data_IF_957798569970
#
_entry.id   IF_957798569970
#
_cell.length_a   1.000
_cell.length_b   1.000
_cell.length_c   1.000
_cell.angle_alpha   90.00
_cell.angle_beta   90.00
_cell.angle_gamma   90.00
#
_symmetry.space_group_name_H-M   'P 1'
#
loop_
_entity.id
_entity.type
_entity.pdbx_description
1 polymer ?
#
# COMPACT_ATOMS: atom_id res chain seq x y z
N UNK A 1 -28.15 -2.41 -11.54
CA UNK A 1 -27.06 -2.51 -10.89
C UNK A 1 -27.41 -1.19 -9.80
N UNK A 2 -27.63 -1.49 -8.17
CA UNK A 2 -27.65 -0.85 -7.17
C UNK A 2 -26.39 -0.60 -6.74
N UNK A 3 -26.05 0.71 -7.03
CA UNK A 3 -24.51 1.09 -6.57
C UNK A 3 -25.08 1.47 -4.22
N UNK A 4 -23.85 0.29 -4.22
CA UNK A 4 -23.70 0.46 -2.94
C UNK A 4 -23.87 2.06 -2.04
N UNK A 5 -24.94 2.60 -1.08
CA UNK A 5 -24.64 3.81 -0.77
C UNK A 5 -24.17 3.41 1.03
N UNK A 6 -23.00 3.75 1.39
CA UNK A 6 -22.68 3.43 2.76
C UNK A 6 -23.65 3.92 3.83
N UNK A 7 -24.41 4.66 3.64
CA UNK A 7 -25.24 5.62 4.10
C UNK A 7 -26.87 5.27 4.70
N UNK A 8 -26.90 4.60 2.93
CA UNK A 8 -28.48 4.03 3.59
C UNK A 8 -28.62 2.58 3.52
N UNK A 9 -27.02 2.17 3.58
CA UNK A 9 -27.09 0.44 4.49
C UNK A 9 -26.34 0.61 5.60
N UNK A 10 -27.23 0.76 6.87
CA UNK A 10 -27.25 0.24 8.12
C UNK A 10 -26.82 -1.26 8.14
N UNK A 11 -25.26 -1.28 8.08
CA UNK A 11 -24.65 -2.50 8.57
C UNK A 11 -24.63 -3.22 9.97
N UNK A 12 -24.61 -4.09 9.74
CA UNK A 12 -24.00 -4.80 11.45
C UNK A 12 -23.04 -4.94 10.98
N UNK A 13 -22.06 -4.71 11.53
CA UNK A 13 -20.49 -4.20 11.19
C UNK A 13 -19.90 -5.56 12.09
N UNK A 14 -18.48 -6.41 12.20
CA UNK A 14 -18.55 -7.61 13.20
C UNK A 14 -17.90 -7.12 14.32
N UNK A 15 -17.64 -6.07 14.59
CA UNK A 15 -17.14 -5.80 16.29
C UNK A 15 -17.64 -4.30 16.33
N UNK A 16 -17.74 -3.46 17.52
CA UNK A 16 -17.40 -2.61 17.95
C UNK A 16 -16.88 -0.93 17.39
N UNK A 17 -15.09 -1.83 17.06
CA UNK A 17 -14.37 -1.13 16.41
C UNK A 17 -14.10 -0.33 15.09
N UNK A 18 -14.17 -2.20 14.66
CA UNK A 18 -14.99 -1.80 12.64
C UNK A 18 -16.10 -1.12 12.84
N UNK A 19 -17.11 -1.53 13.31
CA UNK A 19 -18.16 -0.11 13.60
C UNK A 19 -17.89 1.53 13.14
N UNK A 20 -17.13 1.89 14.38
CA UNK A 20 -16.16 2.82 14.79
C UNK A 20 -15.11 3.47 13.42
N UNK A 21 -14.62 2.67 13.30
CA UNK A 21 -14.00 3.06 11.88
C UNK A 21 -14.40 3.34 10.98
N UNK A 22 -15.44 2.50 10.51
CA UNK A 22 -16.34 2.76 9.16
C UNK A 22 -16.96 4.19 9.16
N UNK A 23 -17.94 4.20 10.02
CA UNK A 23 -18.51 5.86 10.71
C UNK A 23 -17.57 6.53 10.54
N UNK A 24 -16.78 6.64 11.17
CA UNK A 24 -15.96 7.75 11.23
C UNK A 24 -15.20 7.69 9.90
N UNK A 25 -14.77 7.09 8.84
CA UNK A 25 -14.57 6.61 7.47
C UNK A 25 -15.53 7.53 6.63
N UNK A 26 -16.39 7.36 6.39
CA UNK A 26 -18.11 7.91 6.17
C UNK A 26 -18.26 8.70 6.15
N UNK A 27 -18.26 9.79 7.94
CA UNK A 27 -18.05 11.04 8.25
C UNK A 27 -17.50 12.05 7.88
N UNK A 28 -15.94 11.45 7.63
CA UNK A 28 -14.28 11.91 7.08
C UNK A 28 -15.17 12.57 5.49
N UNK A 29 -15.50 12.03 4.73
CA UNK A 29 -15.82 11.85 3.37
C UNK A 29 -17.45 12.91 3.17
N UNK A 30 -18.47 12.41 3.78
CA UNK A 30 -18.96 13.21 4.39
C UNK A 30 -18.86 14.97 4.28
N UNK A 31 -17.95 15.33 5.54
CA UNK A 31 -17.78 16.30 5.85
C UNK A 31 -16.74 17.00 4.63
N UNK A 32 -15.83 16.51 3.99
CA UNK A 32 -15.06 16.64 2.47
C UNK A 32 -16.16 17.58 1.42
N UNK A 33 -16.82 16.49 1.43
CA UNK A 33 -18.03 16.80 0.33
C UNK A 33 -17.42 16.17 -1.29
N UNK A 34 -18.28 15.91 -1.87
CA UNK A 34 -17.95 15.37 -3.44
C UNK A 34 -17.12 16.44 -4.18
N UNK A 35 -17.68 17.57 -3.97
CA UNK A 35 -17.49 19.13 -5.05
C UNK A 35 -15.64 18.74 -4.34
N UNK A 36 -15.42 19.18 -3.01
CA UNK A 36 -14.05 19.11 -2.73
C UNK A 36 -13.15 17.96 -3.24
N UNK A 37 -13.70 16.54 -3.26
CA UNK A 37 -13.17 15.20 -3.63
C UNK A 37 -13.03 15.42 -4.90
N UNK A 38 -13.97 15.94 -5.90
CA UNK A 38 -13.73 16.62 -7.02
C UNK A 38 -12.57 17.12 -7.92
N UNK A 39 -12.88 18.40 -6.57
CA UNK A 39 -11.82 19.32 -7.30
C UNK A 39 -10.10 18.87 -6.84
N UNK A 40 -10.25 18.07 -5.87
CA UNK A 40 -9.03 17.36 -5.75
C UNK A 40 -8.53 16.60 -6.88
N UNK A 41 -9.16 15.77 -7.25
CA UNK A 41 -8.82 14.27 -8.62
C UNK A 41 -8.50 15.82 -9.96
N UNK A 42 -9.95 16.61 -9.88
CA UNK A 42 -9.20 17.70 -11.19
C UNK A 42 -7.56 18.12 -10.89
N UNK A 43 -7.12 18.57 -9.68
CA UNK A 43 -5.88 19.61 -9.30
C UNK A 43 -4.92 18.45 -8.98
N UNK A 44 -5.18 17.07 -8.94
CA UNK A 44 -4.03 16.33 -8.83
C UNK A 44 -3.48 16.47 -7.51
N UNK A 45 -4.29 16.28 -6.22
CA UNK A 45 -3.49 16.76 -5.23
C UNK A 45 -3.86 15.71 -4.50
N UNK A 46 -2.73 15.38 -3.46
CA UNK A 46 -1.99 14.15 -3.33
C UNK A 46 -3.14 14.21 -1.58
N UNK A 47 -3.35 12.63 -1.20
CA UNK A 47 -4.43 12.35 -0.36
C UNK A 47 -3.57 12.64 0.91
N UNK A 48 -2.79 13.89 1.52
CA UNK A 48 -2.77 13.66 2.61
C UNK A 48 -3.47 14.01 3.48
N UNK A 49 -4.43 15.11 3.25
CA UNK A 49 -5.49 14.83 4.68
C UNK A 49 -6.76 13.40 5.21
N UNK A 50 -6.58 12.82 4.12
CA UNK A 50 -7.22 11.57 4.05
C UNK A 50 -5.97 10.85 4.83
N UNK A 51 -4.67 11.03 4.70
CA UNK A 51 -3.89 9.52 5.48
C UNK A 51 -3.54 10.34 6.87
N UNK A 52 -3.66 11.66 6.75
CA UNK A 52 -3.74 11.89 8.57
C UNK A 52 -4.79 11.80 8.99
N UNK A 53 -6.05 11.95 8.54
CA UNK A 53 -7.13 10.76 9.46
C UNK A 53 -7.03 9.41 9.05
N UNK A 54 -6.38 8.76 8.54
CA UNK A 54 -6.09 7.38 8.82
C UNK A 54 -5.34 7.07 9.59
N UNK A 55 -4.45 7.80 10.19
CA UNK A 55 -3.26 7.69 10.80
C UNK A 55 -3.35 7.97 12.44
N UNK A 56 -4.19 9.06 12.64
CA UNK A 56 -4.99 9.68 13.90
C UNK A 56 -6.41 9.16 14.12
N UNK A 57 -6.60 7.96 13.86
CA UNK A 57 -7.64 6.99 14.11
C UNK A 57 -7.12 5.83 13.59
N UNK A 58 -6.17 5.43 14.21
CA UNK A 58 -5.61 4.15 13.72
C UNK A 58 -6.36 3.01 12.72
N UNK A 59 -6.76 3.54 11.57
CA UNK A 59 -7.36 2.80 10.84
C UNK A 59 -6.48 1.88 9.87
N UNK A 60 -5.56 2.14 9.29
CA UNK A 60 -4.84 0.84 8.51
C UNK A 60 -3.91 0.13 9.21
N UNK A 61 -3.21 0.78 10.50
CA UNK A 61 -2.71 -0.17 11.95
C UNK A 61 -3.81 -0.99 12.06
N UNK A 62 -5.05 -1.10 12.69
CA UNK A 62 -5.61 -1.58 13.06
C UNK A 62 -6.25 -3.14 12.35
N UNK A 63 -6.71 -2.07 11.05
CA UNK A 63 -7.16 -3.13 9.65
C UNK A 63 -6.15 -4.16 9.43
N UNK A 64 -4.98 -3.56 8.92
CA UNK A 64 -3.79 -4.03 8.27
C UNK A 64 -2.64 -4.92 9.07
N UNK A 65 -2.62 -4.90 10.44
CA UNK A 65 -1.86 -5.53 11.13
C UNK A 65 -2.05 -7.06 11.64
N UNK A 66 -1.29 -7.83 11.71
CA UNK A 66 -1.42 -9.08 12.19
C UNK A 66 -1.72 -8.86 13.82
N UNK A 67 -2.45 -9.90 14.68
CA UNK A 67 -2.48 -9.51 16.04
C UNK A 67 -1.11 -9.54 16.70
N UNK A 68 -0.55 -10.68 15.86
CA UNK A 68 1.05 -11.19 16.73
C UNK A 68 1.64 -10.12 16.47
N UNK A 69 1.71 -8.70 15.92
CA UNK A 69 2.58 -7.90 15.73
C UNK A 69 2.02 -6.71 15.98
N UNK A 70 0.90 -6.48 16.30
CA UNK A 70 0.68 -5.23 17.23
C UNK A 70 -0.22 -5.40 18.83
N UNK A 71 0.25 -4.28 19.82
CA UNK A 71 -0.47 -4.19 21.05
C UNK A 71 -1.54 -3.79 21.47
N UNK A 72 -2.28 -3.41 20.03
CA UNK A 72 -3.74 -2.74 19.68
C UNK A 72 -4.88 -4.38 19.79
N UNK A 73 -5.67 -4.94 21.05
CA UNK A 73 -5.88 -6.33 20.60
C UNK A 73 -7.32 -5.92 19.41
N UNK A 74 -7.67 -4.73 18.96
CA UNK A 74 -8.27 -4.71 17.98
C UNK A 74 -7.55 -5.39 16.24
N UNK A 75 -6.34 -4.92 16.43
CA UNK A 75 -5.66 -4.98 15.60
C UNK A 75 -5.58 -6.21 14.79
N UNK A 76 -6.00 -6.68 13.69
CA UNK A 76 -6.30 -8.08 12.63
C UNK A 76 -6.26 -8.11 11.65
N UNK A 77 -5.60 -8.81 11.18
CA UNK A 77 -6.10 -8.63 8.84
C UNK A 77 -6.94 -9.71 9.22
N UNK A 78 -7.95 -9.18 8.52
CA UNK A 78 -9.66 -9.84 8.37
C UNK A 78 -9.98 -9.51 7.11
N UNK A 79 -10.28 -10.28 6.36
CA UNK A 79 -10.39 -9.89 4.90
C UNK A 79 -11.73 -9.67 5.06
N UNK A 80 -12.96 -10.17 6.15
CA UNK A 80 -14.07 -9.58 5.97
C UNK A 80 -14.42 -8.07 5.66
N UNK A 81 -13.49 -7.34 7.29
CA UNK A 81 -13.31 -5.84 7.60
C UNK A 81 -12.61 -5.47 6.31
N UNK A 82 -11.99 -6.17 5.38
CA UNK A 82 -11.28 -4.79 4.56
C UNK A 82 -11.91 -5.10 3.39
N UNK A 83 -12.59 -5.70 3.28
CA UNK A 83 -13.82 -5.60 2.11
C UNK A 83 -15.16 -4.58 2.64
N UNK A 84 -15.25 -4.85 3.83
CA UNK A 84 -16.44 -3.67 4.02
C UNK A 84 -15.36 -2.12 4.04
N UNK A 85 -14.18 -1.94 4.32
CA UNK A 85 -13.84 -0.63 4.31
C UNK A 85 -13.31 -0.64 2.87
N UNK A 86 -12.98 -1.39 1.85
CA UNK A 86 -12.87 -1.50 0.03
C UNK A 86 -14.44 -0.68 0.14
N UNK A 87 -15.36 -1.27 -0.05
CA UNK A 87 -16.79 -0.80 -0.39
C UNK A 87 -16.84 0.89 0.30
N UNK A 88 -16.39 0.95 0.95
CA UNK A 88 -16.85 2.27 1.38
C UNK A 88 -15.98 3.48 0.74
N UNK A 89 -14.81 3.11 1.49
CA UNK A 89 -13.29 4.19 0.60
C UNK A 89 -14.15 4.25 -1.64
N UNK A 90 -13.86 3.29 -1.87
CA UNK A 90 -14.31 2.84 -3.26
C UNK A 90 -15.77 3.69 -3.51
N UNK A 91 -16.44 3.72 -2.92
CA UNK A 91 -17.82 4.64 -3.06
C UNK A 91 -17.44 5.99 -3.01
N UNK A 92 -16.91 6.79 -2.41
CA UNK A 92 -16.60 8.26 -2.23
C UNK A 92 -15.40 8.27 -3.37
N UNK A 93 -14.09 7.20 -3.86
CA UNK A 93 -13.22 7.78 -4.38
C UNK A 93 -12.35 6.59 -4.60
N UNK A 94 -12.33 6.01 -6.22
CA UNK A 94 -11.10 5.44 -6.33
C UNK A 94 -9.68 5.61 -6.08
N UNK A 95 -9.55 6.77 -5.81
CA UNK A 95 -7.95 7.82 -5.65
C UNK A 95 -7.64 7.00 -4.62
N UNK A 96 -8.50 6.92 -3.42
CA UNK A 96 -8.71 6.47 -2.10
C UNK A 96 -8.55 5.06 -1.85
N UNK A 97 -9.09 4.64 -2.31
CA UNK A 97 -9.52 3.21 -2.90
C UNK A 97 -8.27 2.45 -2.51
N UNK A 98 -7.44 3.41 -4.22
CA UNK A 98 -6.15 3.00 -4.97
C UNK A 98 -5.14 2.62 -3.82
N UNK A 99 -4.75 3.67 -2.79
CA UNK A 99 -3.93 4.02 -1.79
C UNK A 99 -3.90 3.00 -1.10
N UNK A 100 -4.79 2.54 -0.65
CA UNK A 100 -5.41 1.55 0.34
C UNK A 100 -5.34 0.10 0.49
N UNK A 101 -5.65 -0.31 -1.50
CA UNK A 101 -5.05 -1.49 -2.08
C UNK A 101 -3.97 -2.00 -2.08
N UNK A 102 -3.17 -1.06 -2.75
CA UNK A 102 -2.09 -0.91 -3.04
C UNK A 102 -0.96 -1.22 -1.59
N UNK A 103 -1.33 -0.17 -0.66
CA UNK A 103 -0.73 -0.81 0.79
C UNK A 103 -1.03 -2.11 0.88
N UNK A 104 -2.29 -2.91 0.51
CA UNK A 104 -2.18 -4.02 1.02
C UNK A 104 -1.54 -5.23 0.16
N UNK A 105 -1.46 -5.16 -1.39
CA UNK A 105 -0.84 -5.60 -1.97
C UNK A 105 0.77 -5.30 -1.44
N UNK A 106 1.29 -4.23 -1.21
CA UNK A 106 3.28 -3.81 -0.46
C UNK A 106 2.98 -4.91 0.89
N UNK A 107 1.90 -5.25 1.37
CA UNK A 107 2.29 -5.97 2.48
C UNK A 107 1.90 -7.22 2.78
N UNK A 108 1.08 -8.00 1.21
CA UNK A 108 1.09 -9.11 1.58
C UNK A 108 2.10 -10.12 1.39
N UNK A 109 3.28 -9.85 0.78
CA UNK A 109 4.66 -10.98 0.44
C UNK A 109 5.35 -10.71 1.90
N UNK A 110 5.36 -9.11 2.48
CA UNK A 110 5.91 -9.25 3.72
C UNK A 110 5.30 -9.94 4.98
N UNK A 111 3.77 -9.97 5.10
CA UNK A 111 3.00 -10.86 6.31
C UNK A 111 3.29 -12.36 6.05
N UNK A 112 3.68 -13.05 4.40
CA UNK A 112 3.28 -14.30 4.04
C UNK A 112 4.70 -14.36 4.31
N UNK A 113 5.98 -13.99 4.39
CA UNK A 113 7.36 -13.87 4.17
C UNK A 113 7.80 -14.99 5.96
N UNK A 114 8.76 -15.47 5.98
CA UNK A 114 9.13 -16.37 7.43
C UNK A 114 10.57 -15.47 7.95
N UNK A 115 10.34 -14.19 7.12
CA UNK A 115 11.15 -12.82 8.23
C UNK A 115 10.42 -12.05 9.08
N UNK A 116 10.69 -12.31 10.42
CA UNK A 116 10.36 -11.47 11.34
C UNK A 116 10.83 -10.02 12.03
N UNK A 117 11.99 -9.96 11.42
CA UNK A 117 12.69 -8.44 11.55
C UNK A 117 11.51 -7.56 10.55
N UNK A 118 11.35 -8.18 9.15
CA UNK A 118 10.80 -7.03 8.21
C UNK A 118 9.49 -6.74 8.53
N UNK A 119 8.54 -8.31 9.42
CA UNK A 119 6.92 -7.64 9.55
C UNK A 119 6.81 -6.83 10.69
N UNK A 120 7.64 -6.75 11.83
CA UNK A 120 8.50 -6.41 12.87
C UNK A 120 8.67 -4.80 12.36
N UNK A 121 9.06 -4.45 11.68
CA UNK A 121 9.60 -3.16 10.74
C UNK A 121 8.14 -2.37 10.12
N UNK A 122 7.41 -3.53 9.45
CA UNK A 122 6.32 -3.29 8.68
C UNK A 122 4.89 -2.58 9.77
N UNK A 123 4.99 -3.75 10.79
CA UNK A 123 4.27 -3.08 12.00
C UNK A 123 4.34 -1.88 12.51
N UNK A 124 5.87 -1.48 12.62
CA UNK A 124 6.68 -0.35 13.17
C UNK A 124 6.02 0.96 12.11
N UNK A 125 5.56 0.69 11.07
CA UNK A 125 5.71 1.69 9.51
C UNK A 125 4.19 2.23 9.77
N UNK A 126 3.01 0.73 9.81
CA UNK A 126 1.54 1.17 9.65
C UNK A 126 1.48 1.81 11.24
N UNK A 127 2.03 1.79 12.54
CA UNK A 127 1.81 2.79 13.27
C UNK A 127 2.20 3.88 13.54
N UNK A 128 3.23 4.31 12.55
CA UNK A 128 3.20 5.53 12.28
C UNK A 128 2.67 6.31 10.98
N UNK A 129 1.53 5.34 10.23
CA UNK A 129 1.41 5.67 9.19
C UNK A 129 1.47 5.87 8.18
N UNK A 130 2.43 4.94 8.10
CA UNK A 130 3.27 4.46 6.54
C UNK A 130 2.41 3.66 5.32
N UNK A 131 2.32 3.83 4.34
CA UNK A 131 2.02 3.08 3.61
C UNK A 131 3.12 2.76 2.51
N UNK A 132 2.36 1.39 1.47
CA UNK A 132 2.90 0.50 1.20
C UNK A 132 2.65 0.36 -0.42
N UNK A 133 3.94 -0.18 -0.88
CA UNK A 133 3.95 -0.08 -2.50
C UNK A 133 4.29 -1.61 -2.92
N UNK A 134 3.62 -2.20 -4.37
CA UNK A 134 4.05 -3.37 -4.70
C UNK A 134 4.93 -2.76 -6.14
N UNK A 135 6.13 -3.56 -6.00
CA UNK A 135 6.92 -3.08 -7.02
C UNK A 135 7.05 -4.38 -7.90
N UNK A 136 5.78 -4.94 -8.98
CA UNK A 136 5.71 -5.48 -9.55
C UNK A 136 6.31 -5.34 -11.10
N UNK A 137 5.48 -4.67 -11.90
CA UNK A 137 5.35 -4.21 -13.12
C UNK A 137 6.68 -4.20 -13.66
N UNK A 138 6.94 -3.96 -14.95
CA UNK A 138 7.94 -3.15 -15.87
C UNK A 138 7.53 -2.73 -17.05
N UNK A 139 8.10 -1.75 -17.61
CA UNK A 139 7.89 -1.14 -18.86
C UNK A 139 7.82 -2.31 -19.76
N UNK A 140 8.76 -2.90 -20.19
CA UNK A 140 8.37 -4.25 -20.77
C UNK A 140 7.43 -5.33 -20.77
N UNK A 141 7.55 -5.37 -19.41
CA UNK A 141 6.67 -6.74 -18.85
C UNK A 141 5.45 -6.45 -18.24
N UNK A 142 4.36 -6.94 -18.57
CA UNK A 142 3.15 -7.33 -17.59
C UNK A 142 2.34 -8.13 -16.66
N UNK A 143 1.57 -8.87 -17.59
CA UNK A 143 0.99 -10.47 -17.57
C UNK A 143 2.18 -11.26 -17.31
N UNK A 144 3.25 -11.26 -17.99
CA UNK A 144 4.17 -12.28 -18.29
C UNK A 144 5.06 -12.11 -16.97
N UNK A 145 4.73 -11.91 -16.25
CA UNK A 145 5.64 -11.92 -14.80
C UNK A 145 6.97 -12.66 -14.24
N UNK A 146 6.82 -13.56 -15.16
CA UNK A 146 7.90 -14.33 -14.62
C UNK A 146 9.30 -13.77 -15.71
N UNK A 147 8.84 -13.00 -16.89
CA UNK A 147 10.03 -12.35 -17.65
C UNK A 147 10.66 -11.34 -16.85
N UNK A 148 10.29 -10.88 -15.76
CA UNK A 148 10.93 -9.97 -15.40
C UNK A 148 12.59 -9.86 -14.70
N UNK A 149 12.88 -8.18 -15.77
CA UNK A 149 14.09 -8.07 -15.63
C UNK A 149 14.71 -8.12 -14.51
N UNK A 150 13.79 -7.11 -13.50
CA UNK A 150 14.93 -7.12 -11.95
C UNK A 150 15.52 -8.34 -11.60
N UNK A 151 16.91 -7.98 -11.21
CA UNK A 151 17.87 -9.25 -10.53
C UNK A 151 18.33 -9.50 -9.40
N UNK A 152 18.65 -10.28 -8.75
CA UNK A 152 19.21 -10.34 -7.52
C UNK A 152 20.20 -11.07 -7.85
N UNK A 153 21.42 -10.57 -7.97
CA UNK A 153 22.63 -11.18 -7.86
C UNK A 153 23.01 -11.37 -6.37
N UNK A 154 23.64 -12.66 -6.08
CA UNK A 154 24.31 -12.74 -4.94
C UNK A 154 26.10 -12.10 -4.72
N UNK A 155 26.13 -11.20 -3.46
CA UNK A 155 27.19 -10.40 -3.08
C UNK A 155 26.95 -10.99 -1.79
N UNK A 156 27.74 -12.30 -1.30
CA UNK A 156 28.23 -12.58 0.02
C UNK A 156 27.20 -13.24 0.59
N UNK A 157 27.49 -13.95 1.72
CA UNK A 157 26.01 -14.88 2.31
C UNK A 157 25.38 -14.40 3.07
N UNK A 158 23.98 -14.50 2.28
CA UNK A 158 22.58 -13.76 2.46
C UNK A 158 22.32 -12.62 1.93
N UNK A 159 23.28 -12.15 1.15
CA UNK A 159 23.07 -10.41 0.73
C UNK A 159 22.95 -10.56 -0.86
N UNK A 160 22.27 -9.61 -1.69
CA UNK A 160 22.09 -9.64 -2.66
C UNK A 160 22.36 -7.75 -3.36
N UNK A 161 22.66 -7.70 -4.73
CA UNK A 161 22.49 -6.45 -5.42
C UNK A 161 21.24 -6.58 -5.96
N UNK A 162 20.27 -5.82 -6.24
CA UNK A 162 19.19 -5.34 -6.79
C UNK A 162 19.47 -4.63 -7.85
N UNK A 163 18.81 -4.92 -9.33
CA UNK A 163 19.34 -3.97 -10.42
C UNK A 163 17.81 -4.26 -11.61
N UNK A 164 17.25 -3.99 -11.77
CA UNK A 164 16.35 -3.66 -12.79
C UNK A 164 15.27 -2.28 -12.33
N UNK A 165 14.32 -2.05 -13.17
CA UNK A 165 13.39 -0.87 -13.73
C UNK A 165 11.91 -1.51 -12.55
N UNK A 166 11.57 -0.91 -11.60
CA UNK A 166 10.01 -1.06 -12.15
C UNK A 166 9.25 0.00 -12.02
N UNK A 167 7.94 -0.37 -12.61
CA UNK A 167 7.46 0.93 -13.54
C UNK A 167 5.94 0.86 -13.41
N UNK A 168 5.10 2.15 -12.97
CA UNK A 168 3.54 2.43 -12.63
C UNK A 168 3.32 1.53 -11.43
N UNK A 169 4.19 1.76 -10.21
CA UNK A 169 4.24 1.80 -8.70
C UNK A 169 3.20 2.58 -8.34
N UNK A 170 1.95 2.19 -7.99
CA UNK A 170 1.29 3.16 -7.09
C UNK A 170 1.76 3.13 -5.55
N UNK A 171 1.05 4.83 -4.86
CA UNK A 171 2.35 4.85 -3.45
C UNK A 171 3.88 4.70 -3.67
N UNK A 172 4.34 4.50 -4.77
CA UNK A 172 5.85 4.35 -4.91
C UNK A 172 6.30 5.75 -4.35
N UNK A 173 6.20 6.44 -4.56
CA UNK A 173 6.90 7.87 -3.71
C UNK A 173 6.24 8.80 -2.23
N UNK A 174 5.61 7.63 -1.90
CA UNK A 174 5.03 7.92 -0.48
C UNK A 174 5.02 6.74 0.59
N UNK A 175 5.30 5.81 -0.14
CA UNK A 175 5.59 4.46 0.67
C UNK A 175 6.37 4.24 1.27
N UNK A 176 6.25 3.94 2.98
CA UNK A 176 7.14 3.50 3.83
C UNK A 176 8.37 2.27 3.47
N UNK A 177 7.69 1.45 2.53
CA UNK A 177 8.29 -0.17 2.11
C UNK A 177 7.53 -0.27 0.92
N UNK A 178 8.32 -1.08 -0.44
CA UNK A 178 7.80 -1.60 -1.33
C UNK A 178 8.71 -2.93 -1.32
N UNK A 179 7.19 -3.95 -1.27
CA UNK A 179 7.49 -5.25 -1.68
C UNK A 179 7.70 -5.60 -3.30
N UNK A 180 9.01 -5.56 -3.49
CA UNK A 180 9.38 -5.87 -4.62
C UNK A 180 9.81 -7.45 -5.17
N UNK A 181 9.46 -7.20 -6.86
CA UNK A 181 9.44 -8.84 -7.16
C UNK A 181 10.65 -9.00 -8.29
N UNK A 182 11.44 -9.97 -8.20
CA UNK A 182 13.00 -10.25 -8.97
C UNK A 182 13.03 -11.47 -9.09
N UNK A 183 14.02 -12.45 -9.79
CA UNK A 183 14.26 -13.37 -10.41
C UNK A 183 16.33 -13.04 -9.41
N UNK A 184 16.50 -14.32 -9.10
CA UNK A 184 18.22 -14.59 -8.48
C UNK A 184 18.24 -14.82 -9.29
N UNK A 185 19.68 -14.14 -9.77
CA UNK A 185 20.49 -14.63 -11.40
C UNK A 185 21.19 -16.30 -10.98
N UNK A 186 20.83 -16.86 -12.09
CA UNK A 186 21.45 -18.06 -12.29
C UNK A 186 20.47 -19.02 -11.74
N UNK A 187 19.63 -18.93 -10.88
CA UNK A 187 19.19 -19.56 -10.23
C UNK A 187 17.71 -20.78 -10.51
N UNK A 188 16.99 -19.78 -11.58
CA UNK A 188 16.12 -19.78 -12.29
C UNK A 188 14.68 -19.34 -11.23
N UNK A 189 14.76 -18.85 -9.95
CA UNK A 189 13.86 -18.75 -8.82
C UNK A 189 13.72 -17.14 -8.50
N UNK A 190 12.61 -16.78 -8.48
CA UNK A 190 11.96 -15.79 -8.32
C UNK A 190 12.12 -15.56 -6.26
N UNK A 191 12.09 -14.25 -6.09
CA UNK A 191 11.77 -13.54 -4.81
C UNK A 191 10.91 -12.22 -4.75
N UNK A 192 10.28 -12.22 -3.23
CA UNK A 192 9.88 -10.62 -3.52
C UNK A 192 11.23 -10.38 -1.96
N UNK A 193 11.58 -8.75 -2.03
CA UNK A 193 12.45 -8.35 -1.47
C UNK A 193 11.87 -6.84 -1.13
N UNK A 194 12.18 -6.33 0.10
CA UNK A 194 11.87 -5.34 0.20
C UNK A 194 13.27 -3.71 -0.04
N UNK A 195 12.78 -3.12 -0.42
CA UNK A 195 13.52 -1.98 -0.74
C UNK A 195 12.53 -0.83 0.33
N UNK A 196 13.67 -0.04 0.79
CA UNK A 196 13.15 1.20 1.65
C UNK A 196 13.97 2.68 1.22
N UNK A 197 13.13 2.95 -0.02
CA UNK A 197 13.67 4.80 -0.59
C UNK A 197 13.61 5.63 0.15
N UNK A 198 13.18 5.48 1.19
CA UNK A 198 13.30 7.15 2.44
C UNK A 198 14.94 6.87 2.87
N UNK A 199 15.77 5.80 2.23
CA UNK A 199 17.17 6.32 2.62
C UNK A 199 17.83 7.18 1.93
N UNK A 200 18.76 7.77 2.41
CA UNK A 200 19.48 9.23 1.91
C UNK A 200 20.39 8.80 0.79
N UNK A 201 20.70 7.55 0.56
CA UNK A 201 21.43 7.13 -0.52
C UNK A 201 20.65 6.97 -2.00
N UNK A 202 19.35 7.05 -1.54
CA UNK A 202 18.66 6.63 -2.87
C UNK A 202 17.97 8.35 -3.43
N UNK A 203 18.12 8.55 -4.76
CA UNK A 203 17.93 9.21 -5.38
C UNK A 203 16.41 8.82 -5.79
N UNK A 204 14.95 9.32 -5.44
CA UNK A 204 13.71 9.28 -5.82
C UNK A 204 13.13 10.13 -7.26
N UNK A 205 13.35 9.71 -8.56
CA UNK A 205 13.01 10.50 -9.17
C UNK A 205 11.50 10.21 -9.26
N UNK A 206 10.51 11.45 -9.22
CA UNK A 206 8.75 12.02 -9.61
C UNK A 206 8.41 12.06 -10.76
N UNK A 207 8.36 10.96 -11.52
CA UNK A 207 7.35 11.22 -12.84
C UNK A 207 5.96 11.85 -12.55
N UNK A 208 5.38 12.81 -12.44
CA UNK A 208 4.14 12.67 -12.95
C UNK A 208 2.90 12.23 -14.24
N UNK A 209 2.38 10.87 -13.74
CA UNK A 209 1.60 10.84 -15.00
C UNK A 209 0.26 10.96 -14.52
N UNK A 210 -0.41 11.05 -15.87
CA UNK A 210 -2.27 11.35 -15.83
C UNK A 210 -2.96 10.76 -14.61
N UNK A 211 -2.58 9.76 -14.28
CA UNK A 211 -3.28 9.16 -12.95
C UNK A 211 -2.88 9.42 -11.59
N UNK A 212 -4.03 9.64 -11.10
CA UNK A 212 -3.14 10.48 -9.41
C UNK A 212 -2.48 10.18 -8.68
N UNK A 213 -1.58 9.15 -9.58
CA UNK A 213 -0.63 8.25 -8.68
C UNK A 213 1.02 8.56 -9.22
N UNK A 214 1.79 9.07 -8.45
CA UNK A 214 2.96 9.47 -8.91
C UNK A 214 3.43 7.83 -9.29
N UNK A 215 4.26 7.68 -10.38
CA UNK A 215 5.01 6.34 -11.04
C UNK A 215 6.23 7.19 -10.37
N UNK A 216 7.13 5.97 -9.30
CA UNK A 216 8.25 6.56 -9.08
C UNK A 216 9.13 5.16 -10.34
N UNK A 217 10.77 5.79 -10.44
CA UNK A 217 11.74 5.18 -11.05
C UNK A 217 12.49 5.36 -9.95
N UNK A 218 12.70 4.39 -10.25
CA UNK A 218 13.57 3.76 -9.04
C UNK A 218 15.19 3.53 -9.97
N UNK A 219 15.86 4.02 -9.84
CA UNK A 219 17.46 3.79 -10.17
C UNK A 219 18.33 3.37 -8.52
N UNK A 220 18.78 2.16 -8.35
CA UNK A 220 19.43 1.67 -7.59
C UNK A 220 21.15 1.67 -7.64
N UNK A 221 21.62 3.17 -7.49
CA UNK A 221 23.28 3.34 -7.74
C UNK A 221 23.98 2.93 -6.49
N UNK A 222 25.09 1.82 -6.82
CA UNK A 222 25.76 1.37 -6.04
C UNK A 222 26.24 2.17 -4.99
#
# INVERSE_FOLDING_TARGET
MVLLNPKKHQRQYSDNRSREMMLKTIDFFEHKGLGSIKDDDHKRTWYREYLDFVKENRIFVTLLTPSKYSTDPDARWDTYRNCEFNEIIAFYGLAYWYTWQVTILGLGPIWMSQNEAIKRQAAKALEQGGIFAFGLSERAHGADVYSTEMTLTPNGPGKYVANGEKYYIGNGNEAAMVSTFGKIAGTGKYAFFVANFRRPEYELKKNVCDSQNYVANYALHD
#
